data_IF_047590038007
#
_entry.id   IF_047590038007
#
_cell.length_a   1.000
_cell.length_b   1.000
_cell.length_c   1.000
_cell.angle_alpha   90.00
_cell.angle_beta   90.00
_cell.angle_gamma   90.00
#
_symmetry.space_group_name_H-M   'P 1'
#
loop_
_entity.id
_entity.type
_entity.pdbx_description
1 polymer ?
#
# COMPACT_ATOMS: atom_id res chain seq x y z
N UNK A 1 -28.78 -18.92 -43.64
CA UNK A 1 -27.32 -19.33 -42.67
C UNK A 1 -26.20 -18.63 -42.01
N UNK A 2 -26.37 -17.86 -41.00
CA UNK A 2 -25.25 -17.29 -39.96
C UNK A 2 -25.25 -16.11 -40.19
N UNK A 3 -25.69 -15.24 -39.40
CA UNK A 3 -25.33 -14.09 -38.80
C UNK A 3 -24.46 -14.60 -37.28
N UNK A 4 -23.32 -13.54 -37.82
CA UNK A 4 -22.40 -13.45 -37.13
C UNK A 4 -22.23 -11.46 -36.66
N UNK A 5 -22.76 -11.98 -35.15
CA UNK A 5 -22.78 -10.41 -34.48
C UNK A 5 -21.51 -10.68 -33.77
N UNK A 6 -20.59 -9.72 -33.80
CA UNK A 6 -19.40 -9.24 -33.06
C UNK A 6 -19.62 -8.36 -31.91
N UNK A 7 -19.82 -9.09 -31.08
CA UNK A 7 -20.28 -8.54 -29.21
C UNK A 7 -19.02 -7.90 -28.67
N UNK A 8 -17.88 -6.91 -29.13
CA UNK A 8 -16.81 -6.53 -27.91
C UNK A 8 -18.15 -5.75 -27.35
N UNK A 9 -17.85 -5.98 -26.00
CA UNK A 9 -18.28 -5.28 -24.87
C UNK A 9 -17.46 -4.94 -24.28
N UNK A 10 -17.24 -3.89 -23.23
CA UNK A 10 -16.44 -3.65 -22.16
C UNK A 10 -15.74 -2.18 -22.46
N UNK A 11 -16.12 -0.89 -22.43
CA UNK A 11 -15.43 0.39 -22.36
C UNK A 11 -15.75 0.15 -21.24
N UNK A 12 -14.60 -0.05 -20.16
CA UNK A 12 -15.30 0.28 -18.60
C UNK A 12 -14.60 1.71 -18.59
N UNK A 13 -16.02 2.33 -18.29
CA UNK A 13 -16.21 3.58 -17.80
C UNK A 13 -14.90 3.90 -16.60
N UNK A 14 -14.01 4.64 -16.86
CA UNK A 14 -12.64 5.21 -15.77
C UNK A 14 -13.21 6.20 -15.23
N UNK A 15 -13.92 6.00 -14.52
CA UNK A 15 -14.26 7.13 -13.20
C UNK A 15 -13.09 8.10 -12.96
N UNK A 16 -13.40 9.15 -13.35
CA UNK A 16 -12.19 10.24 -13.30
C UNK A 16 -12.03 10.61 -11.43
N UNK A 17 -11.27 9.78 -11.41
CA UNK A 17 -10.82 9.78 -9.57
C UNK A 17 -9.85 10.98 -9.44
N UNK A 18 -10.22 12.07 -8.98
CA UNK A 18 -9.35 13.43 -8.54
C UNK A 18 -7.89 12.89 -7.30
N UNK A 19 -7.09 13.26 -8.29
CA UNK A 19 -5.37 12.88 -7.70
C UNK A 19 -4.95 14.32 -6.81
N UNK A 20 -4.43 14.17 -5.71
CA UNK A 20 -3.89 15.30 -4.93
C UNK A 20 -2.54 14.51 -4.88
N UNK A 21 -1.40 15.63 -4.84
CA UNK A 21 -0.37 15.71 -4.75
C UNK A 21 0.14 16.24 -2.96
N UNK A 22 0.37 15.16 -2.40
CA UNK A 22 0.81 14.64 -1.21
C UNK A 22 2.26 14.98 -0.77
N UNK A 23 2.92 15.45 0.21
CA UNK A 23 4.16 14.66 0.93
C UNK A 23 3.99 14.03 1.97
N UNK A 24 4.22 12.99 2.45
CA UNK A 24 4.14 12.30 3.60
C UNK A 24 5.80 11.85 3.85
N UNK A 25 6.14 12.18 5.37
CA UNK A 25 7.17 11.50 6.08
C UNK A 25 6.90 10.19 6.32
N UNK A 26 8.27 9.69 5.89
CA UNK A 26 8.27 7.53 5.55
C UNK A 26 7.57 6.92 6.74
N UNK A 27 7.83 7.51 8.33
CA UNK A 27 7.67 7.36 9.52
C UNK A 27 5.73 7.43 9.98
N UNK A 28 5.11 8.88 9.10
CA UNK A 28 3.63 8.56 9.02
C UNK A 28 3.15 7.31 8.37
N UNK A 29 3.90 7.32 6.86
CA UNK A 29 3.32 6.24 5.71
C UNK A 29 3.34 5.09 6.50
N UNK A 30 4.45 4.66 7.15
CA UNK A 30 4.48 3.63 7.78
C UNK A 30 3.79 3.15 8.92
N UNK A 31 3.38 3.99 9.99
CA UNK A 31 2.23 3.67 10.64
C UNK A 31 0.95 3.77 10.19
N UNK A 32 0.67 4.54 9.18
CA UNK A 32 -0.86 4.29 8.23
C UNK A 32 -1.27 2.69 7.58
N UNK A 33 0.20 2.28 6.78
CA UNK A 33 0.55 0.89 6.71
C UNK A 33 -0.10 0.37 7.87
N UNK A 34 0.77 0.02 8.81
CA UNK A 34 0.78 -0.64 10.05
C UNK A 34 -1.12 -1.06 10.53
N UNK A 35 -1.39 0.21 10.87
CA UNK A 35 -3.09 0.46 11.18
C UNK A 35 -3.73 -0.19 9.80
N UNK A 36 -3.27 -0.12 8.84
CA UNK A 36 -3.93 -0.60 7.94
C UNK A 36 -5.23 0.26 7.02
N UNK A 37 -4.65 1.81 7.21
CA UNK A 37 -5.71 3.14 6.69
C UNK A 37 -5.07 2.93 5.28
N UNK A 38 -4.00 2.63 4.38
CA UNK A 38 -3.64 2.58 3.68
C UNK A 38 -3.32 1.65 3.12
N UNK A 39 -3.76 1.25 1.67
CA UNK A 39 -2.71 0.41 0.63
C UNK A 39 -1.82 1.07 -0.36
N UNK A 40 -0.79 -0.01 -0.38
CA UNK A 40 -0.23 0.24 -1.72
C UNK A 40 -0.81 1.09 -2.87
N UNK A 41 -2.15 -0.16 -3.24
CA UNK A 41 -2.44 -0.14 -4.54
C UNK A 41 -3.23 1.43 -4.72
N UNK A 42 -2.97 2.10 -3.16
CA UNK A 42 -3.81 3.44 -3.68
C UNK A 42 -2.97 4.24 -3.81
N UNK A 43 -1.75 4.28 -3.85
CA UNK A 43 -0.48 5.11 -4.26
C UNK A 43 -0.62 4.97 -6.12
N UNK A 44 -0.46 6.28 -5.93
CA UNK A 44 0.39 6.42 -7.66
C UNK A 44 1.45 7.07 -7.25
N UNK A 45 2.44 6.63 -7.37
CA UNK A 45 4.24 6.78 -6.99
C UNK A 45 4.65 7.72 -8.29
N UNK A 46 4.97 9.04 -7.75
CA UNK A 46 5.56 9.93 -9.20
C UNK A 46 6.88 9.34 -9.61
N UNK A 47 7.61 8.74 -8.50
CA UNK A 47 9.37 8.61 -8.41
C UNK A 47 9.76 6.64 -8.35
N UNK A 48 10.64 6.53 -8.93
CA UNK A 48 11.20 4.88 -8.59
C UNK A 48 11.62 4.91 -7.08
N UNK A 49 12.07 5.61 -6.76
CA UNK A 49 12.46 6.15 -5.14
C UNK A 49 10.80 5.76 -4.25
N UNK A 50 9.92 6.72 -4.46
CA UNK A 50 8.97 6.72 -4.02
C UNK A 50 8.17 5.40 -3.65
N UNK A 51 8.29 4.82 -5.06
CA UNK A 51 7.92 3.33 -5.08
C UNK A 51 8.41 1.85 -4.70
N UNK A 52 9.72 2.07 -4.54
CA UNK A 52 10.62 0.94 -3.71
C UNK A 52 9.98 1.67 -2.41
N UNK A 53 10.23 2.40 -1.58
CA UNK A 53 9.53 2.95 -0.14
C UNK A 53 8.48 2.30 -0.16
N UNK A 54 7.12 2.67 -0.53
CA UNK A 54 6.04 1.87 -0.19
C UNK A 54 5.89 0.74 -0.57
N UNK A 55 6.63 0.28 -1.41
CA UNK A 55 6.32 -1.14 -1.65
C UNK A 55 7.06 -1.98 -0.36
N UNK A 56 8.32 -1.77 -0.05
CA UNK A 56 8.86 -2.24 1.19
C UNK A 56 8.28 -2.48 2.59
N UNK A 57 7.20 -1.05 2.56
CA UNK A 57 6.51 -0.51 3.75
C UNK A 57 5.20 -1.89 3.78
N UNK A 58 5.02 -1.52 3.10
CA UNK A 58 3.41 -2.30 2.15
C UNK A 58 3.85 -4.04 2.63
N UNK A 59 4.42 -4.73 2.14
CA UNK A 59 5.49 -5.74 2.10
C UNK A 59 5.94 -5.90 4.02
N UNK A 60 6.40 -5.27 4.26
CA UNK A 60 6.55 -5.44 5.48
C UNK A 60 5.78 -5.75 6.90
N UNK A 61 4.70 -4.57 6.27
CA UNK A 61 3.43 -5.05 6.73
C UNK A 61 2.33 -5.93 7.07
N UNK A 62 2.59 -6.18 5.53
CA UNK A 62 1.77 -7.39 5.09
C UNK A 62 2.24 -8.48 5.74
N UNK A 63 3.62 -8.68 6.10
CA UNK A 63 4.44 -10.00 6.40
C UNK A 63 4.23 -10.12 7.61
N UNK A 64 4.29 -8.85 8.77
CA UNK A 64 3.93 -8.63 10.15
C UNK A 64 2.61 -9.37 10.35
N UNK A 65 1.61 -8.63 9.31
CA UNK A 65 0.07 -9.37 9.53
C UNK A 65 -0.06 -10.97 9.51
N UNK A 66 0.47 -11.49 8.54
CA UNK A 66 0.43 -12.89 7.98
C UNK A 66 1.36 -13.88 8.60
N UNK A 67 2.35 -13.30 8.83
CA UNK A 67 3.52 -14.57 9.91
C UNK A 67 3.14 -14.00 11.14
N UNK A 68 2.42 -12.76 12.08
CA UNK A 68 2.16 -12.72 13.64
C UNK A 68 0.69 -13.10 13.88
N UNK A 69 0.56 -14.04 13.34
CA UNK A 69 -0.91 -14.72 13.89
C UNK A 69 -1.01 -15.09 15.44
N UNK A 70 0.16 -14.51 15.87
CA UNK A 70 0.38 -14.55 17.61
C UNK A 70 -0.31 -13.44 17.87
N UNK A 71 -1.02 -12.75 18.47
CA UNK A 71 -1.49 -11.85 19.41
C UNK A 71 -1.75 -10.32 19.07
N UNK A 72 -2.45 -9.98 18.18
CA UNK A 72 -3.58 -9.01 18.05
C UNK A 72 -3.95 -8.06 19.32
N UNK A 73 -3.00 -7.83 20.07
CA UNK A 73 -3.32 -6.58 20.85
C UNK A 73 -3.57 -5.42 20.70
N UNK A 74 -4.65 -5.07 19.97
CA UNK A 74 -4.75 -3.50 20.35
C UNK A 74 -4.24 -2.42 21.00
N UNK A 75 -3.01 -2.53 21.04
CA UNK A 75 -3.00 -0.60 21.93
C UNK A 75 -2.03 0.22 21.49
N UNK A 76 -2.94 1.25 21.72
CA UNK A 76 -2.99 2.63 21.26
C UNK A 76 -1.76 2.93 22.59
N UNK A 77 -0.66 3.82 21.93
CA UNK A 77 0.35 4.86 22.61
C UNK A 77 1.33 3.94 23.74
N UNK A 78 2.48 3.78 23.19
CA UNK A 78 3.58 4.36 23.71
C UNK A 78 5.14 4.09 23.10
N UNK A 79 5.93 4.57 22.73
CA UNK A 79 7.31 4.94 22.17
C UNK A 79 7.75 3.23 22.06
N UNK A 80 7.90 3.23 20.40
CA UNK A 80 9.29 1.80 20.33
C UNK A 80 9.68 2.79 19.16
N UNK A 81 11.12 2.68 19.56
CA UNK A 81 12.49 3.16 19.08
C UNK A 81 12.53 1.81 18.30
N UNK A 82 12.61 1.82 16.82
CA UNK A 82 12.87 0.45 16.13
C UNK A 82 14.31 0.63 15.63
N UNK A 83 14.93 0.39 16.58
CA UNK A 83 16.56 0.25 16.47
C UNK A 83 16.92 -0.30 14.86
N UNK A 84 17.46 -0.17 13.65
CA UNK A 84 17.40 -0.06 12.40
C UNK A 84 18.73 -0.80 12.23
N UNK A 85 18.99 -2.46 12.52
CA UNK A 85 20.13 -2.66 12.84
C UNK A 85 20.24 -3.57 11.33
N UNK A 86 19.65 -3.94 10.65
CA UNK A 86 19.28 -4.83 9.44
C UNK A 86 19.42 -4.41 8.50
N UNK A 87 19.57 -3.41 7.47
CA UNK A 87 20.00 -3.06 6.57
C UNK A 87 21.78 -2.70 5.49
N UNK A 88 21.79 -4.25 5.97
CA UNK A 88 23.89 -3.96 4.88
C UNK A 88 23.59 -4.00 3.54
N UNK A 89 24.35 -3.37 3.16
CA UNK A 89 24.58 -2.50 1.78
C UNK A 89 24.80 -3.64 0.92
#
# INVERSE_FOLDING_TARGET
MDSKHVKGKGATAVQHVEKVQLEFSVETLERLFMNGQLCAAEFSCLNAHSKKVVQALCLNTCMHRVCNDKERKTFVEDNLLIDNENISY
#
